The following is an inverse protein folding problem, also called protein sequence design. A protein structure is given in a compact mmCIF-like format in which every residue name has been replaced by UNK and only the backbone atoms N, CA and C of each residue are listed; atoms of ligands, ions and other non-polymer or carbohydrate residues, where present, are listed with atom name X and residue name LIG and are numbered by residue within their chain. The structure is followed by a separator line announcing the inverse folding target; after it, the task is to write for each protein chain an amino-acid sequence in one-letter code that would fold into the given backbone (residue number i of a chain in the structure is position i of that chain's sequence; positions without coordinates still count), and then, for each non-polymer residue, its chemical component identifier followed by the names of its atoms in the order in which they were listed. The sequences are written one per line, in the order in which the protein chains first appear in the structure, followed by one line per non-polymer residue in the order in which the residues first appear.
data_IF_476822226179
#
_entry.id   IF_476822226179
#
_cell.length_a   1.000
_cell.length_b   1.000
_cell.length_c   1.000
_cell.angle_alpha   90.00
_cell.angle_beta   90.00
_cell.angle_gamma   90.00
#
_symmetry.space_group_name_H-M   'P 1'
#
loop_
_entity.id
_entity.type
_entity.pdbx_description
1 polymer ?
#
# COMPACT_ATOMS: atom_id res chain seq x y z
N UNK A 1 -24.30 54.61 72.71
CA UNK A 1 -23.07 54.05 73.54
C UNK A 1 -22.79 52.46 72.47
N UNK A 2 -21.04 52.76 72.61
CA UNK A 2 -20.07 51.69 71.66
C UNK A 2 -20.58 51.81 70.36
N UNK A 3 -18.93 51.59 69.75
CA UNK A 3 -18.82 51.59 68.51
C UNK A 3 -17.85 49.72 68.67
N UNK A 4 -18.04 49.06 67.61
CA UNK A 4 -17.32 47.82 67.60
C UNK A 4 -17.01 48.05 66.16
N UNK A 5 -15.53 47.08 66.18
CA UNK A 5 -14.59 47.22 65.49
C UNK A 5 -14.35 46.64 63.79
N UNK A 6 -14.11 47.34 62.78
CA UNK A 6 -13.87 46.62 61.51
C UNK A 6 -13.23 45.58 61.53
N UNK A 7 -13.19 44.26 61.31
CA UNK A 7 -12.23 43.35 61.03
C UNK A 7 -11.56 43.27 59.18
N UNK A 8 -10.26 43.50 59.60
CA UNK A 8 -9.74 42.76 58.25
C UNK A 8 -9.65 41.82 58.04
N UNK A 9 -10.12 41.21 56.72
CA UNK A 9 -9.86 39.98 56.28
C UNK A 9 -8.05 39.10 55.99
N UNK A 10 -8.16 38.25 56.65
CA UNK A 10 -6.40 36.96 56.44
C UNK A 10 -6.35 37.18 55.14
N UNK A 11 -5.35 36.96 54.91
CA UNK A 11 -4.42 36.53 53.25
C UNK A 11 -4.60 35.76 53.57
N UNK A 12 -5.50 35.10 52.75
CA UNK A 12 -5.81 33.68 52.40
C UNK A 12 -4.46 33.23 51.30
N UNK A 13 -3.60 32.01 51.71
CA UNK A 13 -2.43 31.60 51.07
C UNK A 13 -2.86 30.46 50.81
N UNK A 14 -3.53 29.99 49.03
CA UNK A 14 -3.87 28.84 48.86
C UNK A 14 -2.70 28.02 48.58
N UNK A 15 -3.18 26.66 49.18
CA UNK A 15 -1.54 25.72 49.30
C UNK A 15 -1.15 25.37 48.20
N UNK A 16 0.13 24.44 47.88
CA UNK A 16 1.13 23.96 47.28
C UNK A 16 0.54 22.96 46.46
N UNK A 17 -1.08 22.20 46.94
CA UNK A 17 -1.68 21.18 45.97
C UNK A 17 -1.93 21.85 45.10
N UNK A 18 -2.12 23.37 44.40
CA UNK A 18 -2.54 23.90 43.06
C UNK A 18 -1.32 23.66 42.35
N UNK A 19 -0.52 24.00 42.52
CA UNK A 19 1.05 23.93 41.89
C UNK A 19 1.67 22.43 41.34
N UNK A 20 1.35 21.40 42.52
CA UNK A 20 1.21 20.30 42.15
C UNK A 20 0.62 19.62 41.66
N UNK A 21 -0.48 20.07 41.11
CA UNK A 21 -1.74 19.52 40.36
C UNK A 21 -1.44 20.43 39.01
N UNK A 22 -0.75 21.37 38.77
CA UNK A 22 -0.94 21.96 37.96
C UNK A 22 0.36 21.42 36.54
N UNK A 23 1.77 21.07 37.92
CA UNK A 23 2.50 20.46 36.99
C UNK A 23 2.50 18.99 36.93
N UNK A 24 1.67 18.17 37.16
CA UNK A 24 1.27 16.73 37.04
C UNK A 24 0.22 17.13 35.63
N UNK A 25 -0.30 18.00 35.85
CA UNK A 25 -1.37 18.08 34.37
C UNK A 25 -0.36 18.70 33.07
N UNK A 26 0.24 19.85 33.06
CA UNK A 26 1.36 20.25 32.09
C UNK A 26 2.87 18.69 31.87
N UNK A 27 3.08 18.09 32.68
CA UNK A 27 3.61 16.81 32.36
C UNK A 27 2.92 15.66 31.56
N UNK A 28 1.72 15.10 31.88
CA UNK A 28 0.98 14.62 31.37
C UNK A 28 0.38 15.25 30.13
N UNK A 29 0.13 16.35 30.11
CA UNK A 29 -0.18 17.16 28.33
C UNK A 29 0.97 17.15 27.67
N UNK A 30 2.39 16.90 28.39
CA UNK A 30 3.72 17.22 28.12
C UNK A 30 3.89 15.74 27.23
N UNK A 31 3.64 14.68 28.11
CA UNK A 31 3.93 13.51 27.89
C UNK A 31 2.63 12.91 26.66
N UNK A 32 1.42 13.19 26.51
CA UNK A 32 0.53 12.98 25.47
C UNK A 32 1.20 13.36 24.52
N UNK A 33 1.10 14.88 24.13
CA UNK A 33 1.77 15.90 23.12
C UNK A 33 3.00 15.46 22.27
N UNK A 34 4.19 15.02 23.11
CA UNK A 34 5.08 14.84 22.83
C UNK A 34 5.63 13.34 22.64
N UNK A 35 4.80 12.32 23.11
CA UNK A 35 5.03 11.21 22.86
C UNK A 35 3.96 10.56 22.46
N UNK A 36 2.80 11.19 21.92
CA UNK A 36 1.58 10.50 20.98
C UNK A 36 2.49 10.78 19.64
N UNK A 37 3.32 9.88 19.01
CA UNK A 37 3.62 9.11 17.58
C UNK A 37 2.48 9.23 16.92
N UNK A 38 2.38 10.37 16.26
CA UNK A 38 1.36 10.29 15.29
C UNK A 38 1.70 9.28 14.33
N UNK A 39 0.34 8.63 14.36
CA UNK A 39 0.68 7.31 13.43
C UNK A 39 0.38 7.77 11.97
N UNK A 40 1.26 7.77 11.44
CA UNK A 40 1.85 8.41 9.73
C UNK A 40 0.68 7.54 9.13
N UNK A 41 -0.53 9.07 8.97
CA UNK A 41 -1.70 8.43 7.88
C UNK A 41 -1.16 8.44 6.52
N UNK A 42 -1.89 7.74 5.67
CA UNK A 42 -1.58 7.52 4.43
C UNK A 42 -1.81 8.68 3.58
N UNK A 43 -2.61 9.51 4.14
CA UNK A 43 -2.66 10.97 3.35
C UNK A 43 -1.13 11.93 3.37
N UNK A 44 -0.56 11.51 4.21
CA UNK A 44 0.88 12.55 4.52
C UNK A 44 1.90 11.76 3.62
N UNK A 45 1.25 10.62 2.78
CA UNK A 45 2.01 10.33 1.37
C UNK A 45 1.72 11.34 0.10
N UNK A 46 2.79 11.84 -0.50
CA UNK A 46 2.86 12.56 -1.79
C UNK A 46 2.36 11.70 -2.77
N UNK A 47 2.69 10.95 -3.27
CA UNK A 47 2.78 9.72 -3.94
C UNK A 47 1.32 8.95 -4.10
N UNK A 48 0.11 9.06 -4.49
CA UNK A 48 -1.00 8.04 -4.54
C UNK A 48 -0.73 7.49 -5.59
N UNK A 49 -1.77 6.05 -5.47
CA UNK A 49 -1.85 5.38 -6.91
C UNK A 49 -3.32 4.67 -5.90
N UNK A 50 -3.89 3.76 -7.15
CA UNK A 50 -5.25 2.94 -6.88
C UNK A 50 -4.85 1.68 -7.64
N UNK A 51 -5.63 0.39 -7.39
CA UNK A 51 -5.94 -0.44 -7.95
C UNK A 51 -7.26 -1.19 -8.44
N UNK A 52 -7.14 -2.01 -9.84
CA UNK A 52 -8.78 -1.84 -10.39
C UNK A 52 -8.70 -3.42 -11.26
N UNK A 53 -9.99 -3.97 -11.11
CA UNK A 53 -10.21 -4.90 -11.70
C UNK A 53 -11.44 -4.87 -12.35
N UNK A 54 -12.12 -6.33 -13.17
CA UNK A 54 -13.25 -5.63 -13.52
C UNK A 54 -14.51 -5.72 -12.97
N UNK A 55 -14.13 -5.78 -11.47
CA UNK A 55 -15.12 -5.35 -10.34
C UNK A 55 -15.10 -4.03 -10.34
N UNK A 56 -14.44 -3.00 -10.30
CA UNK A 56 -14.69 -1.78 -10.76
C UNK A 56 -15.48 -1.16 -11.76
N UNK A 57 -15.96 -2.03 -12.46
CA UNK A 57 -17.09 -2.04 -13.75
C UNK A 57 -16.55 -1.20 -14.90
N UNK A 58 -16.96 -0.03 -15.51
CA UNK A 58 -16.48 1.01 -16.43
C UNK A 58 -16.03 1.93 -15.47
N UNK A 59 -14.84 2.21 -15.97
CA UNK A 59 -14.38 3.50 -15.29
C UNK A 59 -14.46 4.87 -16.62
N UNK A 60 -14.81 5.97 -15.53
CA UNK A 60 -14.75 7.22 -16.33
C UNK A 60 -13.40 7.66 -16.66
N UNK A 61 -12.10 7.67 -16.89
CA UNK A 61 -10.62 8.03 -16.66
C UNK A 61 -10.55 9.55 -16.58
N UNK A 62 -11.47 9.98 -17.81
CA UNK A 62 -11.11 11.65 -17.93
C UNK A 62 -11.31 12.48 -16.66
N UNK A 63 -12.06 11.74 -15.49
CA UNK A 63 -12.68 12.34 -14.25
C UNK A 63 -11.48 12.21 -13.11
N UNK A 64 -10.53 10.92 -13.76
CA UNK A 64 -9.44 10.82 -13.10
C UNK A 64 -8.01 11.66 -12.81
N UNK A 65 -7.37 12.51 -12.04
CA UNK A 65 -6.51 13.54 -11.91
C UNK A 65 -5.30 12.39 -11.99
N UNK A 66 -4.63 12.68 -13.05
CA UNK A 66 -2.88 12.12 -13.06
C UNK A 66 -1.65 12.96 -11.93
N UNK A 67 -2.38 14.39 -11.53
CA UNK A 67 -1.89 15.02 -10.49
C UNK A 67 -2.27 14.50 -9.08
N UNK A 68 -3.64 14.10 -8.92
CA UNK A 68 -4.08 13.51 -7.91
C UNK A 68 -3.64 12.09 -7.15
N UNK A 69 -3.57 11.00 -8.89
CA UNK A 69 -2.96 10.01 -8.65
C UNK A 69 -2.50 9.38 -9.60
N UNK A 70 -0.68 9.30 -9.27
CA UNK A 70 0.35 9.18 -10.46
C UNK A 70 0.56 7.86 -10.73
N UNK A 71 -0.35 6.59 -10.20
CA UNK A 71 -0.12 5.32 -10.59
C UNK A 71 -1.18 4.56 -9.88
N UNK A 72 -1.41 3.44 -11.36
CA UNK A 72 -2.57 2.70 -11.23
C UNK A 72 -2.01 1.20 -11.28
N UNK A 73 -2.59 0.03 -10.77
CA UNK A 73 -2.08 -1.21 -10.93
C UNK A 73 -3.20 -1.69 -11.48
N UNK A 74 -3.51 -2.58 -12.31
CA UNK A 74 -4.62 -3.16 -12.96
C UNK A 74 -4.69 -4.60 -12.93
N UNK A 75 -5.76 -5.72 -12.63
CA UNK A 75 -5.40 -6.77 -12.53
C UNK A 75 -5.65 -7.45 -14.02
N UNK A 76 -4.61 -8.17 -14.62
CA UNK A 76 -5.03 -8.75 -15.72
C UNK A 76 -5.08 -10.27 -15.67
N UNK A 77 -4.39 -10.79 -15.16
CA UNK A 77 -4.53 -12.45 -14.77
C UNK A 77 -4.87 -12.60 -13.57
N UNK A 78 -5.52 -14.19 -13.50
CA UNK A 78 -5.13 -14.99 -12.04
C UNK A 78 -5.19 -16.23 -12.66
N UNK A 79 -4.07 -16.87 -11.94
CA UNK A 79 -4.33 -18.47 -12.12
C UNK A 79 -3.28 -18.74 -13.73
N UNK A 80 -3.52 -20.00 -13.81
CA UNK A 80 -3.36 -20.57 -15.46
C UNK A 80 -4.03 -20.01 -16.70
N UNK A 81 -5.20 -19.60 -16.48
CA UNK A 81 -6.02 -19.26 -17.73
C UNK A 81 -6.96 -17.79 -17.61
N UNK A 82 -7.12 -17.82 -16.21
CA UNK A 82 -8.45 -16.48 -16.49
C UNK A 82 -7.59 -15.32 -16.99
N UNK A 83 -8.13 -14.27 -17.41
CA UNK A 83 -8.00 -12.87 -17.88
C UNK A 83 -8.86 -12.28 -17.78
N UNK A 84 -8.53 -10.84 -17.21
CA UNK A 84 -9.63 -9.91 -16.85
C UNK A 84 -10.06 -9.88 -17.88
N UNK A 85 -11.50 -9.19 -17.75
CA UNK A 85 -12.09 -8.94 -18.90
C UNK A 85 -12.09 -6.98 -19.36
N UNK A 86 -11.69 -6.41 -18.38
CA UNK A 86 -11.20 -5.22 -18.54
C UNK A 86 -10.25 -4.61 -18.76
N UNK A 87 -8.99 -5.60 -18.48
CA UNK A 87 -7.27 -5.15 -18.25
C UNK A 87 -7.19 -4.39 -19.76
N UNK A 88 -7.49 -5.02 -20.82
CA UNK A 88 -7.19 -4.40 -21.88
C UNK A 88 -7.30 -3.10 -22.24
N UNK A 89 -8.71 -2.48 -22.04
CA UNK A 89 -9.74 -1.75 -21.79
C UNK A 89 -8.89 -0.03 -21.22
N UNK A 90 -9.02 -0.92 -19.92
CA UNK A 90 -8.26 -0.03 -18.62
C UNK A 90 -6.66 0.43 -18.52
N UNK A 91 -5.78 -0.77 -19.44
CA UNK A 91 -5.12 -0.62 -19.82
C UNK A 91 -4.50 0.65 -20.69
N UNK A 92 -4.65 0.75 -21.80
CA UNK A 92 -5.21 2.03 -22.60
C UNK A 92 -5.48 2.71 -22.05
N UNK A 93 -6.56 3.46 -21.37
CA UNK A 93 -7.30 4.63 -21.17
C UNK A 93 -6.56 4.94 -20.00
N UNK A 94 -6.14 4.52 -18.94
CA UNK A 94 -5.56 4.68 -17.61
C UNK A 94 -3.89 5.29 -18.32
N UNK A 95 -3.35 4.56 -19.33
CA UNK A 95 -2.07 5.32 -19.94
C UNK A 95 -2.30 6.81 -20.76
N UNK A 96 -3.93 6.72 -22.00
CA UNK A 96 -4.18 8.35 -22.51
C UNK A 96 -4.40 9.50 -21.50
N UNK A 97 -4.82 8.83 -20.04
CA UNK A 97 -4.91 10.01 -18.80
C UNK A 97 -3.57 10.02 -18.14
N UNK A 98 -2.54 9.50 -18.66
CA UNK A 98 -1.54 9.61 -18.30
C UNK A 98 -0.88 8.95 -16.95
N UNK A 99 -1.73 8.21 -16.50
CA UNK A 99 -1.11 7.78 -15.25
C UNK A 99 0.17 6.71 -15.65
N UNK A 100 1.31 6.37 -14.33
CA UNK A 100 2.51 5.71 -14.80
C UNK A 100 1.38 3.84 -14.45
N UNK A 101 1.11 2.96 -15.48
CA UNK A 101 0.54 1.44 -15.46
C UNK A 101 0.93 0.84 -15.35
N UNK A 102 0.66 -0.22 -14.18
CA UNK A 102 1.35 -1.42 -13.97
C UNK A 102 0.48 -2.44 -14.44
N UNK A 103 0.47 -3.96 -14.48
CA UNK A 103 -0.35 -5.00 -13.75
C UNK A 103 -0.08 -5.72 -12.85
N UNK A 104 -1.07 -6.62 -12.60
CA UNK A 104 -0.98 -7.54 -11.74
C UNK A 104 -1.35 -8.87 -11.37
N UNK A 105 -1.02 -10.11 -11.10
CA UNK A 105 -1.40 -11.29 -11.68
C UNK A 105 -1.63 -12.17 -9.94
N UNK A 106 -3.06 -12.07 -9.83
CA UNK A 106 -3.64 -12.83 -8.78
C UNK A 106 -3.36 -14.43 -8.95
N UNK A 107 -2.36 -14.44 -7.78
CA UNK A 107 -1.57 -16.39 -7.93
C UNK A 107 -2.36 -17.19 -6.99
N UNK A 108 -2.79 -18.20 -7.79
CA UNK A 108 -3.85 -19.15 -7.37
C UNK A 108 -2.82 -20.05 -6.42
N UNK A 109 -2.82 -20.71 -5.01
CA UNK A 109 -1.45 -21.24 -4.12
C UNK A 109 -1.59 -22.90 -5.41
N UNK A 110 -2.56 -23.19 -4.98
CA UNK A 110 -2.07 -24.28 -6.29
C UNK A 110 -1.92 -24.96 -7.67
N UNK A 111 -1.25 -23.66 -8.26
CA UNK A 111 -1.14 -24.01 -9.49
C UNK A 111 0.54 -23.57 -9.89
N UNK A 112 1.12 -24.25 -11.06
CA UNK A 112 2.44 -24.17 -10.91
C UNK A 112 2.84 -22.97 -11.60
N UNK A 113 3.57 -22.10 -11.05
CA UNK A 113 4.01 -20.60 -11.63
C UNK A 113 4.71 -20.29 -12.39
N UNK A 114 5.28 -21.83 -13.42
CA UNK A 114 5.24 -21.51 -14.61
C UNK A 114 3.98 -21.55 -15.96
N UNK A 115 3.31 -21.65 -15.03
CA UNK A 115 1.11 -21.62 -16.22
C UNK A 115 1.30 -20.37 -15.86
N UNK A 116 1.40 -19.83 -14.30
CA UNK A 116 0.65 -18.19 -13.92
C UNK A 116 1.56 -17.62 -14.99
N UNK A 117 3.08 -17.56 -15.07
CA UNK A 117 3.51 -16.57 -15.60
C UNK A 117 3.46 -16.23 -17.09
N UNK A 118 3.17 -17.73 -17.70
CA UNK A 118 3.04 -17.93 -19.13
C UNK A 118 1.25 -16.98 -19.41
N UNK A 119 0.70 -17.00 -18.36
CA UNK A 119 -0.54 -16.74 -18.34
C UNK A 119 -0.65 -15.28 -18.56
N UNK A 120 0.06 -14.39 -17.47
CA UNK A 120 0.59 -12.95 -17.42
C UNK A 120 1.16 -12.61 -18.40
N UNK A 121 2.22 -13.35 -19.04
CA UNK A 121 3.65 -13.07 -20.24
C UNK A 121 2.20 -12.88 -21.66
N UNK A 122 1.23 -13.30 -21.85
CA UNK A 122 0.35 -13.57 -22.86
C UNK A 122 -0.18 -12.46 -22.76
N UNK A 123 -0.59 -11.83 -21.97
CA UNK A 123 -1.96 -10.60 -21.38
C UNK A 123 -1.47 -9.13 -21.68
N UNK A 124 -0.15 -9.27 -20.79
CA UNK A 124 0.62 -7.69 -20.28
C UNK A 124 1.39 -7.19 -21.66
N UNK A 125 1.08 -6.06 -22.30
CA UNK A 125 1.76 -5.79 -23.07
C UNK A 125 3.19 -5.72 -22.10
N UNK A 126 4.77 -6.12 -23.16
CA UNK A 126 6.24 -6.06 -23.14
C UNK A 126 6.14 -4.03 -22.93
N UNK A 127 6.46 -3.28 -22.14
CA UNK A 127 6.34 -2.22 -22.12
C UNK A 127 7.39 -1.31 -21.20
N UNK A 128 8.19 -0.46 -22.22
CA UNK A 128 9.56 0.20 -21.05
C UNK A 128 8.90 0.63 -20.04
N UNK A 129 7.72 1.79 -20.43
CA UNK A 129 7.48 2.54 -19.89
C UNK A 129 6.46 2.58 -18.95
N UNK A 130 5.95 0.93 -18.64
CA UNK A 130 5.31 -0.07 -17.73
C UNK A 130 5.84 -0.03 -16.32
N UNK A 131 4.82 0.35 -15.36
CA UNK A 131 5.20 0.20 -13.82
C UNK A 131 6.05 -1.66 -13.06
N UNK A 132 6.31 -2.28 -12.62
CA UNK A 132 7.27 -3.17 -12.76
C UNK A 132 5.84 -4.19 -13.02
N UNK A 133 6.21 -6.13 -12.93
CA UNK A 133 4.85 -6.82 -12.92
C UNK A 133 4.71 -6.90 -11.08
N UNK A 134 3.15 -7.07 -10.40
CA UNK A 134 2.68 -7.10 -9.32
C UNK A 134 2.15 -8.45 -9.64
N UNK A 135 3.04 -10.12 -8.44
CA UNK A 135 2.47 -10.97 -8.38
C UNK A 135 1.83 -10.77 -6.95
N UNK A 136 0.78 -10.98 -7.16
CA UNK A 136 -0.54 -10.95 -5.31
C UNK A 136 -1.02 -12.14 -4.81
N UNK A 137 -0.29 -11.95 -4.24
CA UNK A 137 -0.15 -13.32 -3.05
C UNK A 137 -0.77 -13.86 -1.66
N UNK A 138 -1.80 -13.99 -1.93
CA UNK A 138 -3.18 -13.72 -0.77
C UNK A 138 -2.99 -15.44 -0.55
N UNK A 139 -3.62 -15.54 1.31
CA UNK A 139 -3.97 -16.34 1.55
C UNK A 139 -5.46 -16.99 0.99
N UNK A 140 -5.18 -18.40 0.39
CA UNK A 140 -6.25 -18.68 -0.25
C UNK A 140 -6.47 -20.50 0.68
N UNK A 141 -7.56 -20.45 1.53
CA UNK A 141 -7.69 -21.77 2.34
C UNK A 141 -8.42 -22.87 1.33
N UNK A 142 -8.94 -22.87 0.07
CA UNK A 142 -8.33 -24.38 -1.04
C UNK A 142 -7.45 -24.46 -0.79
N UNK A 143 -6.87 -23.48 -1.45
CA UNK A 143 -5.42 -24.06 -2.39
C UNK A 143 -3.94 -24.12 -1.51
N UNK A 144 -3.76 -23.26 0.19
CA UNK A 144 -2.97 -23.56 0.40
C UNK A 144 -2.12 -24.47 0.96
N UNK A 145 -2.69 -25.31 1.27
CA UNK A 145 -2.58 -27.11 1.36
C UNK A 145 -2.00 -28.04 0.09
N UNK A 146 -2.00 -27.04 -1.17
CA UNK A 146 -1.68 -28.36 -2.08
C UNK A 146 -0.08 -28.32 -2.71
N UNK A 147 0.38 -27.58 -2.18
CA UNK A 147 1.78 -27.56 -1.77
C UNK A 147 2.68 -27.12 -0.40
N UNK A 148 3.69 -28.00 -0.37
CA UNK A 148 4.44 -27.63 1.41
C UNK A 148 4.79 -25.92 0.86
N UNK A 149 4.94 -25.40 2.09
CA UNK A 149 5.75 -23.95 2.08
C UNK A 149 7.13 -24.20 1.31
N UNK A 150 7.54 -25.10 1.11
CA UNK A 150 9.04 -24.79 0.03
C UNK A 150 8.61 -25.57 -1.42
N UNK A 151 7.47 -26.04 -1.62
CA UNK A 151 7.14 -26.29 -2.75
C UNK A 151 6.64 -24.84 -3.10
N UNK A 152 5.86 -24.27 -2.72
CA UNK A 152 4.96 -23.37 -3.05
C UNK A 152 6.06 -21.77 -3.30
N UNK A 153 7.22 -22.11 -2.20
CA UNK A 153 7.99 -21.21 -2.73
C UNK A 153 8.85 -20.91 -3.52
N UNK A 154 9.16 -22.36 -4.39
CA UNK A 154 9.77 -22.54 -5.51
C UNK A 154 9.32 -21.85 -6.70
N UNK A 155 7.61 -22.55 -6.56
CA UNK A 155 6.78 -22.28 -7.71
C UNK A 155 6.34 -20.78 -7.81
N UNK A 156 6.53 -20.06 -6.50
CA UNK A 156 6.73 -18.55 -6.89
C UNK A 156 7.69 -17.69 -7.46
N UNK A 157 8.84 -18.54 -6.77
CA UNK A 157 9.88 -18.06 -7.64
C UNK A 157 10.03 -18.36 -9.00
N UNK A 158 9.44 -19.47 -9.64
CA UNK A 158 9.40 -19.53 -11.02
C UNK A 158 8.72 -18.73 -12.12
N UNK A 159 7.46 -18.35 -11.37
CA UNK A 159 6.83 -17.02 -11.55
C UNK A 159 7.81 -15.80 -11.38
N UNK A 160 8.82 -15.59 -10.59
CA UNK A 160 8.73 -14.27 -10.13
C UNK A 160 10.22 -13.67 -11.55
N UNK A 161 11.05 -15.06 -11.61
CA UNK A 161 12.30 -14.87 -12.53
C UNK A 161 11.88 -15.07 -13.72
N UNK A 162 10.74 -15.73 -14.27
CA UNK A 162 10.13 -15.60 -16.00
C UNK A 162 9.17 -13.88 -15.77
N UNK A 163 8.68 -13.60 -14.72
CA UNK A 163 8.66 -12.35 -15.50
C UNK A 163 9.43 -11.39 -15.29
N UNK A 164 10.36 -11.00 -14.37
CA UNK A 164 11.89 -10.40 -14.39
C UNK A 164 12.62 -10.40 -15.88
N UNK A 165 12.67 -12.12 -15.87
CA UNK A 165 13.12 -12.32 -17.21
C UNK A 165 12.84 -11.62 -18.60
N UNK A 166 11.04 -11.60 -18.75
CA UNK A 166 10.45 -11.53 -19.55
C UNK A 166 10.37 -9.79 -20.02
N UNK A 167 10.36 -9.09 -18.75
CA UNK A 167 9.87 -7.28 -18.83
C UNK A 167 10.93 -6.52 -17.97
N UNK A 168 12.06 -7.49 -18.18
CA UNK A 168 13.44 -6.68 -17.79
C UNK A 168 12.98 -6.02 -16.84
N UNK A 169 12.34 -6.06 -15.60
CA UNK A 169 11.87 -5.41 -14.21
C UNK A 169 11.70 -6.01 -13.17
N UNK A 170 12.14 -5.61 -12.12
CA UNK A 170 12.19 -6.32 -10.64
C UNK A 170 10.54 -6.75 -10.16
N UNK A 171 10.14 -7.54 -10.62
CA UNK A 171 8.57 -7.95 -10.20
C UNK A 171 8.47 -7.51 -8.39
N UNK A 172 7.23 -6.89 -7.99
CA UNK A 172 6.57 -6.61 -6.90
C UNK A 172 5.85 -7.64 -6.16
N UNK A 173 5.92 -7.89 -4.74
CA UNK A 173 4.68 -8.80 -4.41
C UNK A 173 3.66 -7.83 -3.32
N UNK A 174 2.39 -8.14 -3.56
CA UNK A 174 1.48 -7.76 -3.32
C UNK A 174 1.26 -9.01 -2.10
N UNK A 175 0.90 -8.52 -0.66
CA UNK A 175 0.91 -9.23 0.12
C UNK A 175 -0.21 -8.83 1.61
N UNK A 176 -0.63 -9.86 2.02
CA UNK A 176 -1.49 -9.39 3.18
C UNK A 176 0.09 -9.59 4.16
N UNK A 177 -0.15 -9.09 5.35
CA UNK A 177 1.24 -9.08 6.50
C UNK A 177 0.86 -10.62 7.12
N UNK A 178 -0.40 -11.41 7.14
CA UNK A 178 -0.34 -12.61 7.39
C UNK A 178 0.26 -13.61 6.22
N UNK A 179 -0.05 -13.26 5.07
CA UNK A 179 0.78 -14.45 4.08
C UNK A 179 1.99 -14.11 4.43
N UNK A 180 2.64 -13.14 4.26
CA UNK A 180 4.20 -12.62 4.19
C UNK A 180 4.65 -13.45 5.53
N UNK A 181 4.30 -13.33 7.06
CA UNK A 181 4.71 -14.03 8.00
C UNK A 181 5.19 -15.44 7.72
N UNK A 182 3.65 -16.08 7.42
CA UNK A 182 3.75 -17.30 7.18
C UNK A 182 4.40 -18.19 6.04
N UNK A 183 4.43 -17.78 4.73
CA UNK A 183 5.33 -17.83 4.12
C UNK A 183 6.74 -17.21 3.46
N UNK A 184 6.27 -15.76 3.54
CA UNK A 184 7.62 -15.39 2.54
C UNK A 184 8.79 -14.89 3.73
N UNK A 185 8.38 -14.71 4.94
CA UNK A 185 9.11 -14.21 5.54
C UNK A 185 10.89 -14.72 6.03
N UNK A 186 11.94 -13.88 5.29
CA UNK A 186 13.34 -14.45 5.36
C UNK A 186 13.33 -15.13 4.01
N UNK A 187 12.23 -15.47 3.28
CA UNK A 187 12.75 -15.85 1.81
C UNK A 187 12.47 -14.38 1.01
N UNK A 188 13.42 -14.70 -0.33
CA UNK A 188 12.74 -12.98 -1.11
C UNK A 188 13.41 -12.19 -1.17
N UNK A 189 14.15 -11.67 0.11
CA UNK A 189 14.70 -10.81 0.73
C UNK A 189 14.91 -9.43 -0.27
N UNK A 190 15.31 -9.47 -1.76
CA UNK A 190 15.76 -8.12 -2.70
C UNK A 190 13.89 -7.90 -3.35
N UNK A 191 13.09 -8.83 -3.24
CA UNK A 191 12.10 -8.33 -4.02
C UNK A 191 11.20 -6.86 -3.64
N UNK A 192 11.23 -6.26 -3.76
CA UNK A 192 10.26 -5.19 -3.09
C UNK A 192 8.57 -5.69 -2.71
N UNK A 193 8.50 -4.91 -1.71
CA UNK A 193 6.53 -5.25 -1.54
C UNK A 193 5.99 -4.24 -1.51
N UNK A 194 4.97 -4.95 -2.13
CA UNK A 194 3.37 -3.85 -1.58
C UNK A 194 2.75 -4.25 -0.87
N UNK A 195 2.79 -3.66 0.95
CA UNK A 195 1.39 -4.41 1.63
C UNK A 195 0.25 -3.75 1.70
N UNK A 196 -0.51 -4.40 1.89
CA UNK A 196 -2.13 -4.42 2.76
C UNK A 196 -2.01 -4.01 4.16
N UNK A 197 -3.03 -3.59 4.41
CA UNK A 197 -2.92 -3.00 5.93
C UNK A 197 -3.73 -1.94 5.96
N UNK A 198 -4.86 -2.04 6.49
CA UNK A 198 -5.83 -0.77 7.00
C UNK A 198 -6.53 -0.35 7.95
N UNK A 199 -5.37 -0.69 8.56
CA UNK A 199 -5.59 -0.12 10.40
C UNK A 199 -4.69 0.97 10.51
N UNK A 200 -3.21 0.53 10.17
CA UNK A 200 -2.04 1.42 10.44
C UNK A 200 -1.08 1.37 9.19
N UNK A 201 -0.14 2.10 9.26
CA UNK A 201 1.00 1.82 8.16
C UNK A 201 1.93 0.71 8.61
N UNK A 202 1.86 -0.03 7.46
CA UNK A 202 2.41 -1.39 7.45
C UNK A 202 3.96 -1.29 8.41
N UNK A 203 3.66 -2.49 8.99
CA UNK A 203 4.80 -2.89 9.87
C UNK A 203 5.04 -4.69 9.98
N UNK A 204 6.23 -5.11 9.07
CA UNK A 204 6.29 -6.74 9.48
C UNK A 204 7.40 -6.76 10.57
N UNK A 205 7.55 -8.16 11.10
CA UNK A 205 7.74 -8.64 11.99
C UNK A 205 9.60 -8.78 11.97
N UNK A 206 10.19 -8.91 10.77
CA UNK A 206 11.66 -8.22 10.23
C UNK A 206 12.37 -7.31 10.38
N UNK A 207 11.38 -6.02 10.19
CA UNK A 207 11.24 -4.88 10.25
C UNK A 207 11.89 -4.64 8.53
N UNK A 208 11.35 -5.40 7.61
CA UNK A 208 11.15 -5.24 6.38
C UNK A 208 10.37 -3.98 5.76
N UNK A 209 10.77 -3.23 4.76
CA UNK A 209 10.34 -2.13 4.54
C UNK A 209 9.58 -2.44 3.66
N UNK A 210 8.37 -1.59 3.76
CA UNK A 210 7.35 -1.68 2.34
C UNK A 210 7.80 -0.96 1.47
N UNK A 211 7.63 -1.14 -0.43
CA UNK A 211 7.24 0.25 -1.35
C UNK A 211 6.13 1.04 -1.51
N UNK A 212 4.80 0.32 -1.57
CA UNK A 212 3.93 0.42 -1.57
C UNK A 212 2.97 -0.22 -0.41
N UNK A 213 1.80 0.56 -0.09
CA UNK A 213 1.04 0.60 0.75
C UNK A 213 -0.86 0.68 0.54
N UNK A 214 -1.33 -0.30 0.44
CA UNK A 214 -2.58 -0.41 0.59
C UNK A 214 -3.21 0.08 1.45
N UNK A 215 -3.82 0.94 2.05
CA UNK A 215 -4.54 1.66 2.65
C UNK A 215 -5.92 1.32 3.23
N UNK A 216 -6.35 1.41 2.05
CA UNK A 216 -8.13 1.20 2.09
C UNK A 216 -8.30 0.44 1.06
N UNK A 217 -9.66 -0.45 1.01
CA UNK A 217 -10.82 -1.28 -0.02
C UNK A 217 -11.46 -0.07 -0.53
N UNK A 218 -12.33 1.29 0.53
CA UNK A 218 -13.42 1.23 0.90
C UNK A 218 -13.48 3.41 0.32
N UNK A 219 -12.35 3.10 -0.62
CA UNK A 219 -11.68 4.59 -0.99
C UNK A 219 -12.90 4.82 -2.10
N UNK A 220 -13.07 6.15 -2.63
CA UNK A 220 -13.55 6.70 -4.07
C UNK A 220 -13.22 7.37 -4.61
N UNK A 221 -13.22 7.56 -6.00
CA UNK A 221 -12.53 8.34 -6.66
C UNK A 221 -13.69 8.57 -7.69
N UNK A 222 -13.18 9.95 -8.37
CA UNK A 222 -14.41 10.31 -8.93
C UNK A 222 -13.93 9.95 -10.47
N UNK A 223 -15.15 8.92 -11.02
CA UNK A 223 -15.43 8.44 -12.49
C UNK A 223 -15.30 6.69 -12.18
N UNK A 224 -15.46 6.19 -10.78
CA UNK A 224 -15.32 5.06 -10.17
C UNK A 224 -16.61 4.85 -9.16
N UNK A 225 -17.51 4.21 -9.87
CA UNK A 225 -18.70 4.52 -8.86
C UNK A 225 -18.94 3.08 -7.90
N UNK A 226 -17.81 2.16 -7.87
CA UNK A 226 -17.96 1.12 -6.16
C UNK A 226 -16.35 1.52 -6.07
N UNK A 227 -16.39 0.83 -4.81
CA UNK A 227 -15.30 1.04 -3.79
C UNK A 227 -13.84 0.65 -4.82
N UNK A 228 -12.92 1.17 -4.12
CA UNK A 228 -11.73 1.65 -4.91
C UNK A 228 -10.71 1.23 -3.89
N UNK A 229 -9.63 0.12 -3.94
CA UNK A 229 -8.49 0.04 -3.37
C UNK A 229 -7.16 1.40 -3.74
N UNK A 230 -6.86 2.06 -2.57
CA UNK A 230 -6.26 3.52 -2.47
C UNK A 230 -5.12 2.88 -2.17
N UNK A 231 -3.80 3.06 -2.79
CA UNK A 231 -2.71 2.91 -2.55
C UNK A 231 -1.60 4.41 -1.91
N UNK A 232 -0.63 4.08 -1.66
CA UNK A 232 0.38 4.65 -1.32
C UNK A 232 2.03 4.12 -2.11
N UNK A 233 2.84 5.18 -2.40
CA UNK A 233 4.57 4.86 -2.35
C UNK A 233 4.83 5.33 -1.08
N UNK A 234 5.66 4.88 -0.64
CA UNK A 234 6.76 4.98 0.29
C UNK A 234 7.30 6.10 1.16
N UNK A 235 8.15 6.64 -0.38
CA UNK A 235 9.06 8.03 -0.39
C UNK A 235 8.27 8.89 -1.16
N UNK A 236 9.38 9.93 -0.84
CA UNK A 236 8.98 11.65 -1.37
C UNK A 236 8.95 11.18 -2.90
N UNK A 237 8.48 12.72 -3.68
CA UNK A 237 8.31 12.72 -5.41
C UNK A 237 9.56 12.49 -5.83
N UNK A 238 11.04 12.75 -4.75
CA UNK A 238 12.09 12.72 -5.42
C UNK A 238 12.65 11.06 -5.76
N UNK A 239 12.32 10.29 -4.58
CA UNK A 239 12.88 8.46 -4.75
C UNK A 239 11.55 7.94 -5.72
N UNK A 240 10.44 8.76 -6.12
CA UNK A 240 9.47 7.94 -6.99
C UNK A 240 10.43 8.13 -8.17
N UNK A 241 10.41 9.30 -9.13
CA UNK A 241 11.32 9.57 -10.07
C UNK A 241 12.30 8.43 -10.17
N UNK A 242 13.59 8.48 -8.96
CA UNK A 242 14.31 7.77 -9.10
C UNK A 242 13.86 6.18 -9.02
N UNK A 243 12.75 5.48 -8.71
CA UNK A 243 12.36 4.46 -8.74
C UNK A 243 11.95 3.92 -10.30
N UNK A 244 11.41 5.04 -10.65
CA UNK A 244 10.53 4.70 -12.21
C UNK A 244 11.88 4.55 -12.87
N UNK A 245 13.02 5.76 -13.09
CA UNK A 245 13.89 5.52 -14.13
C UNK A 245 15.26 4.62 -13.67
N UNK A 246 15.34 3.93 -12.24
CA UNK A 246 15.70 2.24 -12.18
C UNK A 246 15.07 1.29 -12.82
N UNK A 247 13.63 1.50 -13.20
CA UNK A 247 12.62 0.73 -13.95
C UNK A 247 12.74 0.96 -15.67
N UNK A 248 13.73 1.55 -15.77
CA UNK A 248 13.60 2.53 -17.26
C UNK A 248 12.56 3.44 -17.61
N UNK A 249 11.60 3.50 -16.75
CA UNK A 249 10.35 4.53 -17.41
C UNK A 249 10.97 5.89 -17.49
N UNK A 250 10.82 6.93 -17.98
CA UNK A 250 11.22 8.06 -18.26
C UNK A 250 9.93 8.80 -18.09
N UNK A 251 9.69 10.22 -16.79
CA UNK A 251 9.02 10.55 -16.48
C UNK A 251 9.24 11.51 -17.31
N UNK A 252 8.07 11.81 -18.03
CA UNK A 252 7.94 13.06 -19.10
C UNK A 252 6.97 14.30 -18.87
N UNK A 253 7.12 14.24 -17.27
CA UNK A 253 5.85 14.96 -16.60
C UNK A 253 6.52 15.48 -15.90
#
# INVERSE_FOLDING_TARGET
MAKKPVKHPLSRYYPTYASVGLAVMLGVVSYFGLFHQQKASAQDYAIRGFDVSHHQGEINWKKISPVQYQFVYLKATEGGDFKDRNFQENWLKAREQGLHVGAYHFYRLCRDGKVQAENFIATVPNKADALPPVIDLEYDSNCINAFTKEQLLREIQVMHDQLQQHYGKQPIFYISKSFYHIVLMGSFINTPLWVRDYQEQPKLKDGRQWLFWQHTQNGKIDGIDKPVDLNVYADSPKQWRIFLTQQGIQDGK
#
